data_IF_375857725524
#
_entry.id   IF_375857725524
#
_cell.length_a   1.000
_cell.length_b   1.000
_cell.length_c   1.000
_cell.angle_alpha   90.00
_cell.angle_beta   90.00
_cell.angle_gamma   90.00
#
_symmetry.space_group_name_H-M   'P 1'
#
loop_
_entity.id
_entity.type
_entity.pdbx_description
1 polymer ?
#
# COMPACT_ATOMS: atom_id res chain seq x y z
N UNK A 1 4.19 -9.40 20.61
CA UNK A 1 2.89 -8.84 21.78
C UNK A 1 2.14 -9.70 21.67
N UNK A 2 1.08 -10.72 22.85
CA UNK A 2 0.15 -10.84 22.35
C UNK A 2 -1.05 -10.37 22.25
N UNK A 3 -1.69 -10.72 20.87
CA UNK A 3 -3.24 -9.82 20.56
C UNK A 3 -3.84 -9.28 22.08
N UNK A 4 -4.11 -10.36 23.03
CA UNK A 4 -4.84 -9.93 24.09
C UNK A 4 -4.45 -9.16 25.04
N UNK A 5 -2.77 -8.40 24.99
CA UNK A 5 -2.25 -7.33 25.40
C UNK A 5 -2.72 -5.79 24.79
N UNK A 6 -2.87 -5.48 23.37
CA UNK A 6 -3.01 -4.74 22.96
C UNK A 6 -4.61 -4.21 23.13
N UNK A 7 -5.64 -5.46 23.16
CA UNK A 7 -7.23 -5.28 23.79
C UNK A 7 -6.95 -4.92 25.05
N UNK A 8 -5.98 -5.34 25.69
CA UNK A 8 -6.40 -4.77 27.25
C UNK A 8 -6.16 -3.41 27.24
N UNK A 9 -4.95 -2.52 26.41
CA UNK A 9 -4.50 -1.47 26.51
C UNK A 9 -5.88 -0.53 26.27
N UNK A 10 -6.63 -0.98 25.05
CA UNK A 10 -7.43 -0.10 24.68
C UNK A 10 -8.45 -0.04 25.38
N UNK A 11 -9.53 -1.62 25.98
CA UNK A 11 -10.46 -1.59 27.20
C UNK A 11 -9.67 -0.40 28.00
N UNK A 12 -8.28 -0.31 28.39
CA UNK A 12 -8.22 0.78 29.76
C UNK A 12 -8.41 1.81 29.14
N UNK A 13 -8.23 2.22 27.94
CA UNK A 13 -8.58 3.32 27.15
C UNK A 13 -9.86 4.18 27.09
N UNK A 14 -10.45 3.05 26.89
CA UNK A 14 -11.81 3.17 27.29
C UNK A 14 -12.66 3.69 28.84
N UNK A 15 -12.40 2.81 29.52
CA UNK A 15 -12.24 2.60 30.96
C UNK A 15 -12.26 3.98 31.40
N UNK A 16 -11.51 4.79 31.08
CA UNK A 16 -10.11 5.58 31.55
C UNK A 16 -11.28 6.64 30.58
N UNK A 17 -11.75 6.96 29.59
CA UNK A 17 -12.38 7.97 28.84
C UNK A 17 -13.83 8.17 29.12
N UNK A 18 -14.48 6.49 29.93
CA UNK A 18 -15.70 6.66 30.17
C UNK A 18 -15.87 7.56 31.75
N UNK A 19 -14.88 7.01 32.86
CA UNK A 19 -14.44 7.79 34.04
C UNK A 19 -14.65 9.24 33.72
N UNK A 20 -13.81 9.78 32.79
CA UNK A 20 -13.40 11.35 32.65
C UNK A 20 -15.06 11.94 32.04
N UNK A 21 -15.54 11.24 30.91
CA UNK A 21 -16.81 11.83 30.70
C UNK A 21 -18.23 11.72 31.93
N UNK A 22 -17.96 10.74 32.90
CA UNK A 22 -18.42 10.80 34.15
C UNK A 22 -18.49 11.70 34.76
N UNK A 23 -16.59 12.19 35.19
CA UNK A 23 -16.43 13.10 35.96
C UNK A 23 -17.11 14.45 35.38
N UNK A 24 -17.11 14.46 34.16
CA UNK A 24 -17.29 15.75 33.63
C UNK A 24 -19.14 16.10 33.94
N UNK A 25 -19.89 15.33 33.64
CA UNK A 25 -21.19 15.17 34.07
C UNK A 25 -21.19 15.64 35.28
N UNK A 26 -20.39 15.06 36.14
CA UNK A 26 -20.64 15.28 37.72
C UNK A 26 -19.94 16.84 37.92
N UNK A 27 -19.74 17.21 37.01
CA UNK A 27 -19.18 18.16 37.28
C UNK A 27 -20.29 19.18 37.25
N UNK A 28 -21.09 19.36 35.85
CA UNK A 28 -21.82 20.10 35.81
C UNK A 28 -23.17 19.94 36.70
N UNK A 29 -23.57 18.92 37.68
CA UNK A 29 -24.09 18.74 38.55
C UNK A 29 -23.61 19.86 39.58
N UNK A 30 -22.75 19.49 40.39
CA UNK A 30 -22.23 20.00 41.09
C UNK A 30 -21.72 21.24 42.13
N UNK A 31 -21.48 21.72 40.95
CA UNK A 31 -21.11 22.77 41.41
C UNK A 31 -19.83 23.07 42.62
N UNK A 32 -19.36 21.70 43.34
CA UNK A 32 -18.58 22.35 44.25
C UNK A 32 -17.46 20.93 44.63
N UNK A 33 -17.09 20.01 43.16
CA UNK A 33 -15.80 19.99 43.53
C UNK A 33 -14.19 19.87 42.87
N UNK A 34 -13.65 20.82 43.80
CA UNK A 34 -12.67 21.51 43.67
C UNK A 34 -11.11 21.17 44.07
N UNK A 35 -11.08 20.09 44.57
CA UNK A 35 -9.58 18.75 44.97
C UNK A 35 -9.27 18.34 43.98
N UNK A 36 -9.90 16.84 43.91
CA UNK A 36 -10.00 15.60 43.16
C UNK A 36 -9.77 15.60 41.84
N UNK A 37 -10.19 16.95 41.16
CA UNK A 37 -9.76 16.99 39.68
C UNK A 37 -8.58 16.98 39.24
N UNK A 38 -7.67 18.45 39.72
CA UNK A 38 -6.50 18.02 39.19
C UNK A 38 -5.60 16.72 39.46
N UNK A 39 -5.41 16.12 40.16
CA UNK A 39 -4.55 14.80 40.09
C UNK A 39 -5.63 13.56 38.91
N UNK A 40 -6.73 13.28 38.81
CA UNK A 40 -7.31 13.09 37.79
C UNK A 40 -7.26 13.36 36.25
N UNK A 41 -7.08 14.94 36.19
CA UNK A 41 -6.76 15.13 34.69
C UNK A 41 -5.10 14.68 34.47
N UNK A 42 -4.21 14.89 35.50
CA UNK A 42 -2.70 14.79 35.36
C UNK A 42 -2.90 13.06 35.10
N UNK A 43 -3.29 12.15 35.83
CA UNK A 43 -3.36 10.55 35.49
C UNK A 43 -3.74 10.91 34.11
N UNK A 44 -4.84 11.04 33.41
CA UNK A 44 -5.62 10.72 32.50
C UNK A 44 -4.84 11.50 30.97
N UNK A 45 -4.07 12.48 31.38
CA UNK A 45 -3.01 12.96 30.39
C UNK A 45 -1.90 12.08 30.20
N UNK A 46 -1.51 12.00 30.77
CA UNK A 46 -0.11 10.98 31.20
C UNK A 46 -0.39 9.08 30.60
N UNK A 47 -1.84 9.07 30.76
CA UNK A 47 -2.22 7.73 30.53
C UNK A 47 -2.15 7.83 28.39
N UNK A 48 -2.92 8.98 28.62
CA UNK A 48 -2.94 9.12 27.09
C UNK A 48 -1.63 9.19 26.63
N UNK A 49 -0.43 10.48 27.10
CA UNK A 49 0.88 10.25 26.33
C UNK A 49 1.56 8.83 26.42
N UNK A 50 1.47 8.01 27.48
CA UNK A 50 1.87 6.41 27.26
C UNK A 50 1.05 5.61 26.18
N UNK A 51 -0.06 5.97 26.20
CA UNK A 51 -0.61 5.08 24.91
C UNK A 51 0.11 5.75 23.65
N UNK A 52 0.08 6.79 23.46
CA UNK A 52 0.25 7.49 22.33
C UNK A 52 2.03 7.25 21.86
N UNK A 53 3.15 7.18 23.32
CA UNK A 53 4.21 6.41 23.25
C UNK A 53 4.68 5.20 22.56
N UNK A 54 3.56 4.40 23.70
CA UNK A 54 3.77 2.67 23.23
C UNK A 54 3.39 2.32 22.15
N UNK A 55 1.93 3.12 21.61
CA UNK A 55 1.79 2.28 19.88
C UNK A 55 2.44 2.35 18.79
N UNK A 56 3.79 3.28 19.05
CA UNK A 56 4.52 3.44 17.89
C UNK A 56 5.32 2.28 18.13
N UNK A 57 5.78 1.96 19.99
CA UNK A 57 7.01 0.26 19.39
C UNK A 57 6.40 -0.31 19.08
N UNK A 58 4.99 -0.99 19.42
CA UNK A 58 4.60 -2.51 19.12
C UNK A 58 4.43 -2.24 17.72
N UNK A 59 3.95 -1.16 16.77
CA UNK A 59 3.87 -1.34 15.42
C UNK A 59 5.31 -1.77 14.99
N UNK A 60 6.61 -1.30 15.25
CA UNK A 60 7.80 -1.74 14.67
C UNK A 60 7.59 -3.61 14.37
N UNK A 61 6.63 -4.40 14.78
CA UNK A 61 6.57 -5.75 14.36
C UNK A 61 5.60 -5.94 13.48
N UNK A 62 5.04 -5.22 12.32
CA UNK A 62 5.14 -5.49 11.02
C UNK A 62 3.48 -6.62 10.57
N UNK A 63 2.86 -6.15 11.56
CA UNK A 63 1.37 -6.85 11.06
C UNK A 63 0.22 -6.02 11.74
N UNK A 64 -0.49 -5.13 11.61
CA UNK A 64 -1.69 -4.36 11.41
C UNK A 64 -1.63 -3.33 10.39
N UNK A 65 -2.22 -2.84 9.53
CA UNK A 65 -2.29 -2.26 8.45
C UNK A 65 -3.59 -1.28 8.02
N UNK A 66 -4.88 -1.91 8.30
CA UNK A 66 -6.02 -1.12 7.74
C UNK A 66 -6.80 -0.23 9.39
N UNK A 67 -6.68 -1.32 10.38
CA UNK A 67 -7.61 -0.91 11.27
C UNK A 67 -7.43 0.55 11.78
N UNK A 68 -6.16 1.09 11.65
CA UNK A 68 -5.26 2.02 12.68
C UNK A 68 -5.70 3.39 11.74
N UNK A 69 -5.86 3.15 9.95
CA UNK A 69 -6.57 5.11 9.96
C UNK A 69 -7.67 5.06 10.10
N UNK A 70 -8.65 4.30 10.40
CA UNK A 70 -10.00 4.43 11.04
C UNK A 70 -10.09 5.24 12.78
N UNK A 71 -8.91 4.13 13.24
CA UNK A 71 -9.06 4.71 14.50
C UNK A 71 -8.45 6.63 14.85
N UNK A 72 -7.45 6.85 13.64
CA UNK A 72 -7.26 8.17 13.69
C UNK A 72 -7.90 9.41 13.83
N UNK A 73 -9.42 8.93 12.94
CA UNK A 73 -10.67 9.84 13.34
C UNK A 73 -10.90 9.80 14.64
N UNK A 74 -11.16 8.60 15.64
CA UNK A 74 -11.16 8.50 16.62
C UNK A 74 -10.66 9.70 18.04
N UNK A 75 -8.91 9.95 17.11
CA UNK A 75 -8.47 10.72 18.14
C UNK A 75 -9.03 11.73 18.18
N UNK A 76 -9.33 12.75 16.93
CA UNK A 76 -9.21 14.00 16.77
C UNK A 76 -10.57 14.38 17.88
N UNK A 77 -11.75 14.07 18.37
CA UNK A 77 -12.51 14.61 19.39
C UNK A 77 -11.73 14.62 20.75
N UNK A 78 -10.89 13.51 21.21
CA UNK A 78 -10.14 13.73 22.23
C UNK A 78 -9.35 14.39 22.27
N UNK A 79 -8.32 14.47 21.13
CA UNK A 79 -7.41 15.83 21.16
C UNK A 79 -8.08 17.25 21.38
N UNK A 80 -9.35 17.59 20.36
CA UNK A 80 -10.03 18.78 21.03
C UNK A 80 -10.56 19.03 22.64
N UNK A 81 -10.72 17.93 22.96
CA UNK A 81 -11.15 17.99 24.68
C UNK A 81 -10.09 18.62 24.76
N UNK A 82 -8.83 17.77 25.05
CA UNK A 82 -7.72 17.93 25.65
C UNK A 82 -7.31 19.20 25.42
N UNK A 83 -7.63 20.10 24.20
CA UNK A 83 -7.18 21.36 24.11
C UNK A 83 -7.88 22.53 24.78
N UNK A 84 -9.26 22.12 24.48
CA UNK A 84 -10.21 23.41 25.39
C UNK A 84 -10.68 23.04 27.10
N UNK A 85 -10.76 22.12 27.38
CA UNK A 85 -10.56 21.66 28.69
C UNK A 85 -9.62 22.64 29.82
N UNK A 86 -8.44 22.91 29.53
CA UNK A 86 -6.91 23.62 30.17
C UNK A 86 -8.00 25.27 29.98
N UNK A 87 -8.41 25.85 29.04
CA UNK A 87 -9.07 27.11 28.58
C UNK A 87 -10.36 27.33 29.85
N UNK A 88 -11.25 26.32 29.98
CA UNK A 88 -12.33 25.98 30.49
C UNK A 88 -12.50 26.06 31.87
N UNK A 89 -11.40 24.99 32.28
CA UNK A 89 -11.73 23.90 33.91
C UNK A 89 -10.45 24.50 34.14
N UNK A 90 -9.42 25.81 34.33
CA UNK A 90 -9.08 25.95 35.35
C UNK A 90 -8.18 27.55 35.70
N UNK A 91 -8.29 27.29 36.87
CA UNK A 91 -7.93 29.62 37.36
C UNK A 91 -6.12 29.58 36.96
N UNK A 92 -6.04 30.64 37.04
CA UNK A 92 -4.76 31.39 37.29
C UNK A 92 -3.75 30.90 38.70
N UNK A 93 -2.67 30.02 38.35
CA UNK A 93 -1.95 29.86 37.56
C UNK A 93 -2.15 28.26 37.14
N UNK A 94 -2.66 27.65 37.44
CA UNK A 94 -2.35 26.06 37.20
C UNK A 94 -2.82 26.21 35.61
N UNK A 95 -3.42 27.16 34.72
CA UNK A 95 -3.89 27.20 33.68
C UNK A 95 -2.77 26.96 32.57
N UNK A 96 -1.51 27.94 32.89
CA UNK A 96 -0.54 27.97 32.27
C UNK A 96 0.19 26.04 32.49
N UNK A 97 0.43 25.52 33.64
CA UNK A 97 0.91 24.10 33.26
C UNK A 97 0.07 23.44 32.51
N UNK A 98 -1.22 23.51 32.39
CA UNK A 98 -1.99 22.78 31.61
C UNK A 98 -1.84 23.29 29.95
N UNK A 99 -1.80 24.20 29.47
CA UNK A 99 -1.31 24.85 28.68
C UNK A 99 0.15 24.31 28.01
N UNK A 100 1.01 24.36 28.88
CA UNK A 100 2.91 23.57 28.21
C UNK A 100 2.07 22.02 28.00
N UNK A 101 1.60 21.24 29.43
CA UNK A 101 1.18 19.98 28.94
C UNK A 101 0.45 19.68 27.31
N UNK A 102 -0.46 20.59 26.94
CA UNK A 102 -1.02 20.28 25.70
C UNK A 102 -0.16 20.67 24.74
N UNK A 103 0.55 22.13 24.62
CA UNK A 103 1.27 21.99 23.58
C UNK A 103 2.82 20.95 23.44
N UNK A 104 3.38 20.20 24.49
CA UNK A 104 3.91 19.57 24.16
C UNK A 104 3.44 17.86 23.72
N UNK A 105 2.26 17.80 23.95
CA UNK A 105 1.78 16.68 23.56
C UNK A 105 1.18 16.87 21.63
N UNK A 106 0.66 18.12 21.48
CA UNK A 106 0.61 18.43 19.99
C UNK A 106 2.01 18.31 19.29
N UNK A 107 3.03 18.47 19.85
CA UNK A 107 5.02 18.73 19.26
C UNK A 107 5.07 16.98 19.36
N UNK A 108 4.46 15.98 20.27
CA UNK A 108 4.87 14.81 20.01
C UNK A 108 3.92 14.22 19.12
N UNK A 109 2.99 14.55 19.25
CA UNK A 109 1.42 14.03 17.82
C UNK A 109 2.75 14.21 16.17
N UNK A 110 2.85 14.98 16.19
CA UNK A 110 3.63 16.07 15.49
C UNK A 110 4.68 15.11 14.91
N UNK A 111 5.80 14.73 15.72
CA UNK A 111 7.18 13.81 15.14
C UNK A 111 6.49 12.46 15.25
N UNK A 112 5.01 12.28 16.13
CA UNK A 112 4.75 10.52 15.64
C UNK A 112 4.34 10.85 14.20
N UNK A 113 3.09 11.52 13.98
CA UNK A 113 2.67 11.71 12.57
C UNK A 113 3.70 11.50 11.65
N UNK A 114 4.25 12.98 11.50
CA UNK A 114 5.81 12.46 10.28
C UNK A 114 6.28 11.77 10.37
N UNK A 115 6.84 10.85 11.42
CA UNK A 115 7.54 9.41 11.35
C UNK A 115 6.64 7.81 10.62
N UNK A 116 5.37 8.56 11.04
CA UNK A 116 4.24 7.19 10.87
C UNK A 116 4.35 7.82 9.30
N UNK A 117 4.42 9.08 8.57
CA UNK A 117 4.25 9.44 7.11
C UNK A 117 5.25 8.85 6.48
N UNK A 118 6.56 9.14 7.19
CA UNK A 118 7.80 8.20 6.96
C UNK A 118 7.99 7.12 6.54
N UNK A 119 7.47 6.20 7.82
CA UNK A 119 7.10 4.82 7.77
C UNK A 119 6.05 4.23 6.88
N UNK A 120 4.98 5.02 6.57
CA UNK A 120 4.09 4.51 5.62
C UNK A 120 4.68 4.44 4.24
N UNK A 121 5.76 5.67 3.82
CA UNK A 121 6.15 5.58 2.64
C UNK A 121 7.59 4.43 2.54
N UNK A 122 8.14 4.31 3.08
CA UNK A 122 9.13 2.86 3.54
C UNK A 122 8.85 1.73 3.28
N UNK A 123 7.44 1.41 3.82
CA UNK A 123 6.62 0.06 3.79
C UNK A 123 6.36 0.13 2.50
N UNK A 124 6.59 -0.99 1.51
CA UNK A 124 6.13 -1.51 -0.07
C UNK A 124 4.88 -1.21 0.19
N UNK A 125 4.28 -1.48 -0.87
CA UNK A 125 2.84 -1.19 -1.58
C UNK A 125 1.67 -1.31 -0.48
N UNK A 126 2.03 -2.16 0.20
CA UNK A 126 0.79 -2.55 1.35
C UNK A 126 0.37 -1.71 1.98
N UNK A 127 0.97 -0.09 1.86
CA UNK A 127 0.24 1.10 2.20
C UNK A 127 -0.60 1.85 1.47
N UNK A 128 -1.99 1.86 1.38
CA UNK A 128 -2.18 2.70 0.45
C UNK A 128 -2.47 3.85 -0.13
N UNK A 129 -1.37 4.84 0.62
CA UNK A 129 -1.60 6.36 0.41
C UNK A 129 -0.66 6.54 -0.83
N UNK A 130 -0.01 5.63 -1.25
CA UNK A 130 0.98 6.20 -2.78
C UNK A 130 -0.28 6.83 -3.82
N UNK A 131 -1.32 5.28 -4.24
CA UNK A 131 -1.88 5.17 -5.22
C UNK A 131 -2.98 6.37 -5.39
N UNK A 132 -3.58 6.45 -4.13
CA UNK A 132 -4.50 7.43 -3.62
C UNK A 132 -4.57 8.60 -4.04
N UNK A 133 -3.27 9.32 -3.21
CA UNK A 133 -2.67 10.22 -3.79
C UNK A 133 -2.58 10.67 -4.75
N UNK A 134 -1.72 10.08 -5.78
CA UNK A 134 -1.55 10.32 -6.70
C UNK A 134 -2.35 10.34 -8.05
N UNK A 135 -3.76 9.32 -7.59
CA UNK A 135 -5.08 9.41 -8.33
C UNK A 135 -5.86 10.66 -8.16
N UNK A 136 -5.83 11.00 -6.68
CA UNK A 136 -6.50 12.52 -6.39
C UNK A 136 -6.15 13.61 -6.87
N UNK A 137 -4.62 13.70 -6.63
CA UNK A 137 -4.27 15.13 -6.84
C UNK A 137 -3.50 15.40 -8.12
N UNK A 138 -3.39 13.80 -8.79
CA UNK A 138 -2.91 14.40 -9.93
C UNK A 138 -3.86 13.98 -11.41
N UNK A 139 -4.79 12.89 -11.00
CA UNK A 139 -5.78 13.24 -11.76
C UNK A 139 -5.85 11.63 -13.36
N UNK A 140 -4.48 11.64 -13.49
CA UNK A 140 -3.70 10.91 -14.66
C UNK A 140 -3.00 9.89 -14.26
N UNK A 141 -4.04 8.62 -14.98
CA UNK A 141 -4.10 7.27 -14.68
C UNK A 141 -2.51 7.15 -15.74
N UNK A 142 -2.05 6.95 -16.55
CA UNK A 142 -1.10 6.69 -17.22
C UNK A 142 0.30 7.65 -17.58
N UNK A 143 0.50 8.69 -16.54
CA UNK A 143 1.73 10.02 -16.55
C UNK A 143 2.86 9.25 -16.12
N UNK A 144 2.77 7.59 -14.85
CA UNK A 144 4.20 7.97 -14.42
C UNK A 144 5.08 6.88 -15.15
N UNK A 145 4.26 6.11 -16.73
CA UNK A 145 4.83 5.20 -16.82
C UNK A 145 6.39 5.37 -17.42
N UNK A 146 6.59 6.79 -17.55
CA UNK A 146 8.28 7.33 -18.25
C UNK A 146 9.17 6.65 -17.79
N UNK A 147 8.94 6.96 -15.95
CA UNK A 147 10.33 6.62 -15.07
C UNK A 147 9.87 5.57 -14.14
N UNK A 148 8.81 4.69 -14.72
CA UNK A 148 8.45 3.33 -14.00
C UNK A 148 9.20 2.14 -13.04
N UNK A 149 10.11 2.12 -11.94
CA UNK A 149 11.10 1.18 -12.05
C UNK A 149 10.17 -0.27 -11.56
N UNK A 150 10.65 -1.20 -12.42
CA UNK A 150 10.06 -2.80 -11.69
C UNK A 150 11.08 -3.27 -10.90
N UNK A 151 10.55 -3.84 -9.65
CA UNK A 151 10.94 -5.03 -8.94
C UNK A 151 10.75 -6.52 -8.88
N UNK A 152 11.47 -7.44 -8.81
CA UNK A 152 11.15 -8.79 -8.94
C UNK A 152 10.43 -8.66 -7.23
N UNK A 153 9.03 -9.28 -7.23
CA UNK A 153 8.31 -9.70 -6.48
C UNK A 153 8.67 -10.82 -5.79
N UNK A 154 8.11 -11.50 -6.79
CA UNK A 154 8.13 -13.32 -6.69
C UNK A 154 8.64 -14.22 -7.99
N UNK A 155 9.30 -15.07 -8.26
CA UNK A 155 9.41 -16.01 -9.19
C UNK A 155 9.15 -17.51 -9.15
N UNK A 156 8.84 -18.53 -9.70
CA UNK A 156 8.68 -19.93 -9.51
C UNK A 156 8.22 -20.51 -10.98
N UNK A 157 7.79 -21.80 -10.80
CA UNK A 157 6.64 -22.30 -12.10
C UNK A 157 5.27 -22.94 -11.39
N UNK A 158 4.41 -22.78 -12.26
CA UNK A 158 2.88 -23.38 -11.71
C UNK A 158 2.59 -24.11 -13.07
N UNK A 159 1.80 -24.89 -12.84
CA UNK A 159 0.87 -25.49 -13.17
C UNK A 159 -0.36 -25.07 -13.89
N UNK A 160 -0.28 -25.25 -15.49
CA UNK A 160 -1.40 -24.09 -16.29
C UNK A 160 -2.92 -25.14 -15.88
N UNK A 161 -4.06 -24.94 -15.83
CA UNK A 161 -5.35 -25.44 -16.02
C UNK A 161 -5.34 -26.41 -16.48
N UNK A 162 -4.33 -26.62 -18.01
CA UNK A 162 -4.24 -27.24 -19.04
C UNK A 162 -3.05 -28.56 -18.20
N UNK A 163 -2.35 -28.34 -17.56
CA UNK A 163 -1.59 -29.50 -17.02
C UNK A 163 -0.03 -29.17 -17.89
N UNK A 164 -0.08 -27.82 -18.19
CA UNK A 164 1.59 -27.46 -18.96
C UNK A 164 2.41 -26.65 -17.38
N UNK A 165 3.38 -27.14 -17.29
CA UNK A 165 4.44 -26.37 -16.35
C UNK A 165 4.86 -25.08 -17.30
N UNK A 166 4.68 -24.28 -16.41
CA UNK A 166 4.96 -22.64 -16.72
C UNK A 166 6.04 -21.89 -16.18
N UNK A 167 6.89 -21.22 -16.34
CA UNK A 167 7.54 -19.99 -15.56
C UNK A 167 6.99 -18.95 -15.30
N UNK A 168 6.60 -18.23 -14.19
CA UNK A 168 6.12 -17.27 -13.56
C UNK A 168 7.43 -15.93 -13.25
N UNK A 169 7.34 -14.68 -13.46
CA UNK A 169 8.15 -13.75 -12.62
C UNK A 169 6.95 -12.56 -12.48
N UNK A 170 7.14 -12.46 -10.92
CA UNK A 170 5.68 -11.50 -10.44
C UNK A 170 6.80 -10.39 -10.57
N UNK A 171 6.64 -8.62 -11.13
CA UNK A 171 7.28 -7.41 -11.12
C UNK A 171 6.38 -6.86 -10.50
N UNK A 172 6.90 -6.14 -10.01
CA UNK A 172 6.36 -5.04 -9.25
C UNK A 172 6.99 -3.53 -9.38
N UNK A 173 5.90 -2.44 -10.28
CA UNK A 173 5.90 -1.39 -10.67
C UNK A 173 6.43 -0.39 -9.27
N UNK A 174 6.82 0.36 -9.23
CA UNK A 174 7.14 1.25 -8.43
C UNK A 174 6.16 2.57 -7.84
N UNK A 175 4.94 2.10 -8.58
CA UNK A 175 3.89 3.00 -8.30
C UNK A 175 2.98 1.97 -7.88
N UNK A 176 3.21 0.47 -7.52
CA UNK A 176 2.43 -0.50 -7.13
C UNK A 176 1.92 -1.03 -7.70
N UNK A 177 1.60 -1.21 -9.37
CA UNK A 177 0.92 -1.98 -10.35
C UNK A 177 1.80 -3.24 -10.59
N UNK A 178 1.59 -4.12 -10.24
CA UNK A 178 2.06 -5.70 -10.17
C UNK A 178 1.78 -6.16 -12.20
N UNK A 179 3.12 -6.39 -12.50
CA UNK A 179 3.29 -6.95 -14.27
C UNK A 179 3.76 -8.57 -13.64
N UNK A 180 3.08 -9.65 -14.31
CA UNK A 180 3.48 -11.19 -14.36
C UNK A 180 3.98 -11.14 -15.70
N UNK A 181 4.92 -11.81 -15.59
CA UNK A 181 5.43 -12.35 -16.95
C UNK A 181 5.55 -14.06 -16.42
N UNK A 182 5.13 -14.77 -17.71
CA UNK A 182 4.60 -15.97 -18.05
C UNK A 182 5.24 -16.57 -19.14
N UNK A 183 6.27 -17.40 -18.80
CA UNK A 183 6.70 -18.36 -19.78
C UNK A 183 6.09 -19.86 -20.28
N UNK A 184 5.08 -20.09 -21.11
CA UNK A 184 4.03 -21.01 -21.22
C UNK A 184 5.26 -22.06 -22.20
N UNK A 185 5.06 -22.97 -21.79
CA UNK A 185 6.03 -24.20 -22.84
C UNK A 185 4.48 -25.37 -23.22
N UNK A 186 4.91 -25.39 -25.05
CA UNK A 186 3.50 -26.15 -25.27
C UNK A 186 4.15 -27.41 -25.40
N UNK A 187 3.24 -28.19 -26.50
CA UNK A 187 4.10 -30.11 -26.60
C UNK A 187 4.81 -29.67 -27.83
N UNK A 188 3.97 -28.89 -28.92
CA UNK A 188 4.68 -28.57 -30.41
C UNK A 188 4.01 -26.57 -30.68
N UNK A 189 5.07 -26.80 -31.62
CA UNK A 189 4.64 -25.03 -32.17
C UNK A 189 3.23 -25.31 -32.54
N UNK A 190 2.91 -25.55 -33.36
CA UNK A 190 1.14 -25.65 -33.83
C UNK A 190 0.53 -25.37 -32.76
N UNK A 191 0.71 -25.99 -31.35
CA UNK A 191 -0.53 -25.88 -30.55
C UNK A 191 0.21 -24.31 -29.83
N UNK A 192 1.25 -24.07 -29.89
CA UNK A 192 1.69 -22.69 -29.46
C UNK A 192 0.81 -21.54 -29.90
N UNK A 193 0.92 -21.59 -31.20
CA UNK A 193 0.46 -21.23 -32.65
C UNK A 193 -1.61 -21.35 -32.19
N UNK A 194 -1.66 -22.13 -32.06
CA UNK A 194 -2.91 -22.29 -31.72
C UNK A 194 -3.56 -21.91 -30.52
N UNK A 195 -2.99 -22.07 -29.27
CA UNK A 195 -3.18 -21.31 -28.23
C UNK A 195 -2.99 -19.46 -27.96
N UNK A 196 -1.73 -19.26 -28.97
CA UNK A 196 -2.39 -17.94 -28.90
C UNK A 196 -3.28 -16.78 -29.85
N UNK A 197 -3.89 -18.14 -31.03
CA UNK A 197 -5.29 -17.74 -31.25
C UNK A 197 -6.23 -17.82 -30.27
N UNK A 198 -6.28 -18.65 -29.70
CA UNK A 198 -7.37 -18.85 -28.33
C UNK A 198 -7.20 -17.73 -27.92
N UNK A 199 -6.12 -17.17 -27.06
CA UNK A 199 -5.89 -15.58 -26.36
C UNK A 199 -6.50 -14.58 -26.80
N UNK A 200 -6.25 -14.63 -28.41
CA UNK A 200 -6.65 -13.59 -29.21
C UNK A 200 -8.19 -13.45 -29.33
N UNK A 201 -8.91 -14.78 -29.68
CA UNK A 201 -10.36 -14.97 -29.43
C UNK A 201 -10.87 -14.55 -28.37
N UNK A 202 -10.21 -14.98 -27.15
CA UNK A 202 -10.95 -14.54 -25.70
C UNK A 202 -10.99 -13.34 -25.46
N UNK A 203 -10.12 -12.21 -25.88
CA UNK A 203 -9.91 -11.07 -25.89
C UNK A 203 -10.86 -10.21 -25.91
N UNK A 204 -11.64 -8.89 -25.43
CA UNK A 204 -12.71 -8.17 -25.70
C UNK A 204 -11.92 -7.38 -26.60
N UNK A 205 -10.49 -6.75 -26.92
CA UNK A 205 -10.17 -6.00 -27.74
C UNK A 205 -8.57 -6.18 -27.91
N UNK A 206 -8.72 -6.47 -29.53
CA UNK A 206 -7.16 -6.21 -30.03
C UNK A 206 -6.91 -5.00 -29.98
N UNK A 207 -5.69 -4.53 -29.64
CA UNK A 207 -5.26 -3.38 -29.65
C UNK A 207 -4.14 -3.08 -31.20
N UNK A 208 -3.42 -4.02 -30.92
CA UNK A 208 -2.47 -4.11 -31.81
C UNK A 208 -2.01 -5.38 -32.36
N UNK A 209 -1.67 -6.04 -33.52
CA UNK A 209 -0.89 -7.45 -33.91
C UNK A 209 -0.04 -7.15 -35.03
N UNK A 210 0.66 -7.67 -34.78
CA UNK A 210 1.42 -7.46 -36.31
C UNK A 210 3.13 -8.83 -35.95
N UNK A 211 3.42 -8.89 -36.91
CA UNK A 211 4.84 -9.23 -37.64
C UNK A 211 6.03 -8.40 -36.49
N UNK A 212 5.96 -7.95 -35.63
CA UNK A 212 6.82 -6.80 -34.55
C UNK A 212 7.41 -7.38 -33.69
N UNK A 213 8.16 -8.40 -33.60
CA UNK A 213 9.26 -8.44 -32.23
C UNK A 213 10.60 -8.58 -33.20
N UNK A 214 11.21 -7.44 -32.67
CA UNK A 214 12.93 -7.08 -32.71
C UNK A 214 13.56 -7.44 -31.72
N UNK A 215 13.30 -8.88 -31.30
CA UNK A 215 13.79 -9.47 -30.16
C UNK A 215 14.95 -9.65 -30.88
N UNK A 216 16.14 -9.44 -31.04
CA UNK A 216 17.27 -9.65 -31.33
C UNK A 216 17.89 -10.81 -31.59
N UNK A 217 16.87 -11.62 -31.46
CA UNK A 217 17.60 -13.28 -31.69
C UNK A 217 16.54 -13.79 -32.67
N UNK A 218 15.39 -13.24 -32.90
CA UNK A 218 14.02 -14.29 -33.40
C UNK A 218 13.15 -13.03 -34.39
N UNK A 219 13.74 -13.12 -35.78
CA UNK A 219 12.89 -11.69 -36.86
C UNK A 219 11.56 -11.91 -37.11
N UNK A 220 11.06 -13.61 -36.85
CA UNK A 220 9.69 -14.13 -37.08
C UNK A 220 8.88 -13.99 -36.10
N UNK A 221 8.14 -13.09 -35.21
CA UNK A 221 7.69 -13.45 -33.91
C UNK A 221 6.25 -12.69 -34.23
N UNK A 222 5.18 -13.62 -33.86
CA UNK A 222 3.87 -12.59 -33.92
C UNK A 222 4.05 -12.15 -32.28
N UNK A 223 3.42 -10.69 -32.27
CA UNK A 223 2.59 -10.00 -31.10
C UNK A 223 1.66 -9.58 -31.35
N UNK A 224 0.68 -9.77 -30.14
CA UNK A 224 -0.76 -9.26 -30.16
C UNK A 224 -0.44 -8.74 -28.87
N UNK A 225 -1.49 -7.49 -28.46
CA UNK A 225 -1.97 -6.58 -27.00
C UNK A 225 -3.02 -6.56 -27.48
N UNK A 226 -3.74 -7.45 -26.21
CA UNK A 226 -5.04 -7.93 -25.80
C UNK A 226 -5.45 -7.04 -24.56
N UNK A 227 -6.48 -6.72 -24.80
CA UNK A 227 -7.43 -6.27 -23.46
C UNK A 227 -8.73 -7.44 -23.00
N UNK A 228 -8.99 -7.55 -21.93
CA UNK A 228 -10.31 -8.32 -21.15
C UNK A 228 -11.07 -7.20 -20.74
N UNK A 229 -12.43 -7.50 -20.91
CA UNK A 229 -13.30 -6.79 -20.07
C UNK A 229 -13.59 -7.14 -18.48
N UNK A 230 -13.62 -8.39 -18.87
CA UNK A 230 -14.16 -9.44 -17.33
C UNK A 230 -13.23 -8.82 -15.95
N UNK A 231 -11.89 -8.52 -16.26
CA UNK A 231 -11.26 -8.31 -15.12
C UNK A 231 -10.18 -6.56 -15.19
N UNK A 232 -10.15 -6.04 -16.26
CA UNK A 232 -9.78 -5.04 -17.08
C UNK A 232 -7.90 -5.21 -16.97
N UNK A 233 -7.63 -6.10 -17.27
CA UNK A 233 -6.48 -6.81 -17.96
C UNK A 233 -5.83 -6.55 -19.02
N UNK A 234 -5.08 -6.38 -18.89
CA UNK A 234 -3.98 -6.30 -20.84
C UNK A 234 -3.30 -7.30 -20.23
N UNK A 235 -2.85 -7.89 -21.47
CA UNK A 235 -1.99 -9.08 -22.29
C UNK A 235 -1.28 -8.59 -23.27
N UNK A 236 0.00 -8.60 -23.32
CA UNK A 236 0.43 -9.14 -24.55
C UNK A 236 1.64 -10.49 -24.82
N UNK A 237 0.82 -11.19 -25.93
CA UNK A 237 1.42 -12.68 -26.11
C UNK A 237 2.32 -12.24 -26.99
N UNK A 238 3.53 -12.76 -27.24
CA UNK A 238 4.64 -13.06 -27.87
C UNK A 238 4.67 -14.50 -28.11
N UNK A 239 5.04 -14.85 -29.47
CA UNK A 239 4.98 -16.30 -29.92
C UNK A 239 5.94 -15.90 -31.00
N UNK A 240 7.01 -16.72 -31.39
CA UNK A 240 7.89 -16.80 -32.05
C UNK A 240 7.86 -18.17 -33.37
N UNK A 241 7.67 -18.04 -34.54
CA UNK A 241 7.90 -19.61 -35.16
C UNK A 241 8.07 -20.52 -35.09
N UNK A 242 8.12 -21.65 -35.16
CA UNK A 242 9.01 -22.82 -34.96
C UNK A 242 9.14 -22.81 -33.20
N UNK A 243 9.21 -21.72 -32.52
CA UNK A 243 8.63 -22.03 -30.90
C UNK A 243 7.58 -22.67 -30.49
N UNK A 244 7.61 -23.70 -29.10
CA UNK A 244 6.51 -23.98 -28.57
C UNK A 244 6.78 -23.18 -27.40
N UNK A 245 6.86 -21.97 -26.89
CA UNK A 245 6.81 -21.43 -26.07
C UNK A 245 6.13 -20.00 -26.17
N UNK A 246 5.35 -19.73 -25.66
CA UNK A 246 4.39 -18.37 -25.07
C UNK A 246 5.28 -17.78 -23.89
N UNK A 247 5.57 -16.30 -24.94
CA UNK A 247 5.69 -15.69 -23.79
C UNK A 247 5.14 -14.49 -23.36
N UNK A 248 4.50 -14.22 -22.20
CA UNK A 248 2.97 -13.31 -22.14
C UNK A 248 3.40 -12.30 -20.45
N UNK A 249 2.40 -11.10 -21.11
CA UNK A 249 3.21 -10.34 -20.09
C UNK A 249 1.66 -9.12 -20.19
N UNK A 250 1.21 -10.07 -18.55
CA UNK A 250 0.12 -9.55 -17.61
C UNK A 250 0.00 -8.45 -16.98
N UNK A 251 -0.90 -6.93 -17.25
CA UNK A 251 -1.15 -6.34 -16.14
C UNK A 251 -2.21 -6.01 -16.15
N UNK A 252 -2.38 -5.50 -14.84
CA UNK A 252 -4.10 -4.68 -14.56
C UNK A 252 -4.17 -2.93 -15.70
N UNK A 253 -2.98 -2.70 -16.10
CA UNK A 253 -2.56 -1.55 -16.15
C UNK A 253 -1.66 -1.96 -18.07
N UNK A 254 -2.50 -1.20 -19.46
CA UNK A 254 -1.58 -1.98 -20.37
C UNK A 254 -0.13 -0.72 -20.45
N UNK A 255 -0.40 0.60 -19.87
CA UNK A 255 0.52 1.02 -19.88
C UNK A 255 2.56 0.51 -19.30
N UNK A 256 2.00 0.01 -18.27
CA UNK A 256 3.05 -0.75 -17.25
C UNK A 256 3.18 -2.71 -18.09
N UNK A 257 2.22 -3.15 -18.24
CA UNK A 257 2.62 -4.43 -19.43
C UNK A 257 3.45 -3.62 -20.51
N UNK A 258 3.68 -2.57 -21.43
CA UNK A 258 4.31 -2.18 -22.36
C UNK A 258 5.67 -1.73 -21.85
N UNK A 259 5.39 -0.96 -20.85
CA UNK A 259 6.87 -0.71 -20.05
C UNK A 259 7.84 -1.69 -20.00
N UNK A 260 7.14 -2.60 -19.15
CA UNK A 260 7.87 -3.79 -19.01
C UNK A 260 8.19 -4.91 -20.55
N UNK A 261 7.33 -4.80 -21.46
CA UNK A 261 7.89 -5.02 -22.52
C UNK A 261 9.05 -4.34 -23.02
N UNK A 262 9.25 -3.24 -23.02
CA UNK A 262 10.26 -2.33 -23.59
C UNK A 262 10.88 -2.63 -23.20
N UNK A 263 11.26 -3.09 -21.22
CA UNK A 263 12.78 -3.16 -20.85
C UNK A 263 12.83 -4.24 -21.22
N UNK A 264 11.83 -5.70 -21.47
CA UNK A 264 12.56 -7.25 -21.69
C UNK A 264 13.40 -6.47 -23.15
N UNK A 265 12.58 -6.23 -23.84
CA UNK A 265 13.50 -6.13 -25.26
C UNK A 265 14.58 -5.31 -25.45
N UNK A 266 15.02 -4.48 -24.55
CA UNK A 266 16.52 -3.39 -24.51
C UNK A 266 17.57 -4.40 -23.47
N UNK A 267 16.76 -5.64 -22.76
CA UNK A 267 17.76 -6.65 -22.22
C UNK A 267 17.74 -6.15 -20.92
N UNK A 268 17.30 -6.37 -20.21
CA UNK A 268 17.65 -6.39 -18.23
C UNK A 268 18.90 -7.02 -17.41
N UNK A 269 19.22 -6.09 -16.29
CA UNK A 269 20.18 -6.56 -15.09
C UNK A 269 19.58 -6.20 -13.86
N UNK A 270 19.63 -6.93 -13.14
CA UNK A 270 18.57 -6.97 -11.80
C UNK A 270 19.93 -6.12 -10.60
N UNK A 271 19.63 -4.34 -10.34
CA UNK A 271 20.27 -4.00 -8.98
C UNK A 271 20.33 -4.73 -8.31
N UNK A 272 21.59 -4.02 -7.22
CA UNK A 272 21.64 -4.81 -5.60
C UNK A 272 20.38 -5.05 -4.77
N UNK A 273 19.43 -4.38 -5.16
CA UNK A 273 18.16 -3.75 -4.60
C UNK A 273 17.09 -4.96 -5.04
N UNK A 274 16.92 -5.44 -6.22
CA UNK A 274 16.12 -6.16 -6.54
C UNK A 274 15.40 -5.63 -7.66
N UNK A 275 15.72 -4.09 -8.47
CA UNK A 275 15.13 -3.86 -9.69
C UNK A 275 15.78 -3.75 -11.06
N UNK A 276 14.85 -4.27 -11.78
CA UNK A 276 14.95 -4.11 -13.12
C UNK A 276 15.27 -2.70 -13.82
N UNK A 277 16.28 -2.85 -14.03
CA UNK A 277 17.56 -1.82 -14.90
C UNK A 277 17.85 -2.24 -16.62
N UNK A 278 16.91 -1.59 -17.01
CA UNK A 278 17.25 -1.56 -18.88
C UNK A 278 19.15 -1.62 -19.27
N UNK A 279 19.57 -2.56 -19.86
CA UNK A 279 20.96 -2.90 -20.45
C UNK A 279 21.14 -2.19 -21.65
N UNK A 280 22.06 -1.09 -21.22
CA UNK A 280 22.76 0.28 -22.51
C UNK A 280 22.11 1.35 -22.17
N UNK A 281 21.78 1.62 -20.53
CA UNK A 281 21.87 2.96 -19.97
C UNK A 281 23.76 3.10 -19.41
#
# INVERSE_FOLDING_TARGET
MRLPFLTFLVLLGYAAFLFLAFLFAARIFTKRFSRFWQPCFYLCSLALVALMAVLPLTNRRGRMNDDFANNAIMFLPLATACLVLPFVAFKKPQRYFALGAVSLSIVAFFFYARSLTLWLSYGGCATLPTRFFHQLVRGDKDSFVKDTRFKVWVMGTALTPEGHMTGFTKLRASDCVEVTIEDESMSSPSEAENEMGKKIRRASRVVERGLKVDLTEHPDGERAVLLFDTDTRAEIVLWFKGTRSLHIIESTSLAHALACEKLIQRGYRMDPQGYVLASGQ
#
